data_IF_516576788834
#
_entry.id   IF_516576788834
#
_cell.length_a   1.000
_cell.length_b   1.000
_cell.length_c   1.000
_cell.angle_alpha   90.00
_cell.angle_beta   90.00
_cell.angle_gamma   90.00
#
_symmetry.space_group_name_H-M   'P 1'
#
loop_
_entity.id
_entity.type
_entity.pdbx_description
1 polymer ?
#
# COMPACT_ATOMS: atom_id res chain seq x y z
N UNK A 1 11.07 -14.92 -4.95
CA UNK A 1 9.58 -14.95 -5.30
C UNK A 1 9.78 -16.09 -6.48
N UNK A 2 9.43 -17.06 -7.07
CA UNK A 2 9.03 -18.06 -7.83
C UNK A 2 8.21 -16.91 -8.87
N UNK A 3 9.06 -17.58 -10.14
CA UNK A 3 8.15 -16.62 -11.25
C UNK A 3 7.06 -17.69 -11.75
N UNK A 4 6.73 -18.71 -11.58
CA UNK A 4 5.80 -19.71 -11.90
C UNK A 4 4.80 -19.16 -11.24
N UNK A 5 4.25 -18.48 -10.34
CA UNK A 5 2.78 -18.07 -9.86
C UNK A 5 1.92 -16.87 -10.61
N UNK A 6 1.09 -16.58 -10.93
CA UNK A 6 0.48 -15.45 -11.60
C UNK A 6 0.45 -14.42 -10.83
N UNK A 7 -0.20 -13.05 -11.47
CA UNK A 7 0.48 -11.84 -11.04
C UNK A 7 -0.75 -11.72 -9.59
N UNK A 8 -1.66 -12.27 -10.14
CA UNK A 8 -3.08 -12.01 -9.22
C UNK A 8 -3.01 -12.75 -7.88
N UNK A 9 -2.20 -14.39 -7.59
CA UNK A 9 -1.70 -14.85 -6.60
C UNK A 9 -0.90 -13.95 -5.21
N UNK A 10 -0.01 -13.07 -6.08
CA UNK A 10 0.84 -12.47 -5.63
C UNK A 10 0.43 -11.02 -5.39
N UNK A 11 -0.86 -10.44 -5.97
CA UNK A 11 -2.12 -9.60 -5.69
C UNK A 11 -2.51 -9.94 -4.24
N UNK A 12 -2.95 -10.93 -4.50
CA UNK A 12 -3.61 -11.90 -3.26
C UNK A 12 -3.09 -11.95 -1.84
N UNK A 13 -1.86 -11.93 -1.73
CA UNK A 13 -1.06 -12.09 -0.86
C UNK A 13 -0.27 -10.69 0.03
N UNK A 14 -0.44 -9.83 -1.47
CA UNK A 14 0.73 -8.46 -0.91
C UNK A 14 -0.26 -7.72 -0.28
N UNK A 15 -1.72 -7.55 -0.91
CA UNK A 15 -2.91 -6.79 -0.72
C UNK A 15 -3.81 -6.52 0.60
N UNK A 16 -3.71 -7.85 1.37
CA UNK A 16 -3.89 -7.57 2.90
C UNK A 16 -2.93 -7.01 4.17
N UNK A 17 -1.82 -7.48 3.56
CA UNK A 17 -0.77 -7.00 4.03
C UNK A 17 -0.56 -5.57 4.39
N UNK A 18 -0.57 -4.97 3.29
CA UNK A 18 -0.39 -3.25 2.82
C UNK A 18 -1.57 -2.75 3.98
N UNK A 19 -2.59 -3.14 3.38
CA UNK A 19 -4.27 -3.00 3.95
C UNK A 19 -3.86 -3.08 5.25
N UNK A 20 -3.57 -4.20 5.89
CA UNK A 20 -3.81 -4.20 7.51
C UNK A 20 -2.31 -2.91 8.34
N UNK A 21 -1.48 -2.86 7.53
CA UNK A 21 -0.23 -1.71 7.44
C UNK A 21 -0.82 -0.55 7.97
N UNK A 22 -1.49 0.00 6.32
CA UNK A 22 -2.27 1.39 6.62
C UNK A 22 -2.92 1.46 7.26
N UNK A 23 -3.84 0.15 8.03
CA UNK A 23 -5.18 0.64 8.76
C UNK A 23 -4.64 0.95 10.13
N UNK A 24 -3.51 0.07 10.68
CA UNK A 24 -3.02 -0.20 11.83
C UNK A 24 -2.18 1.41 12.19
N UNK A 25 -1.49 1.73 11.02
CA UNK A 25 -0.81 3.02 10.86
C UNK A 25 -1.59 4.36 10.76
N UNK A 26 -3.08 4.15 10.44
CA UNK A 26 -3.92 5.17 10.17
C UNK A 26 -4.37 6.35 11.60
N UNK A 27 -4.42 6.24 12.42
CA UNK A 27 -4.40 7.18 13.17
C UNK A 27 -3.44 8.05 13.43
N UNK A 28 -1.97 7.69 12.78
CA UNK A 28 -0.53 8.24 13.56
C UNK A 28 -0.54 9.48 12.03
N UNK A 29 0.54 10.39 12.20
CA UNK A 29 1.49 10.73 10.92
C UNK A 29 1.93 10.17 10.28
N UNK A 30 1.55 9.10 9.22
CA UNK A 30 2.17 8.08 8.61
C UNK A 30 2.08 8.56 6.76
N UNK A 31 1.32 9.52 6.69
CA UNK A 31 0.92 9.81 5.12
C UNK A 31 2.37 9.71 4.21
N UNK A 32 3.65 10.42 4.94
CA UNK A 32 4.75 10.19 3.63
C UNK A 32 5.22 8.62 3.78
N UNK A 33 5.16 7.57 4.82
CA UNK A 33 5.66 6.17 4.83
C UNK A 33 4.44 5.65 3.94
N UNK A 34 3.20 6.05 3.82
CA UNK A 34 2.15 5.29 3.32
C UNK A 34 3.09 6.05 1.87
N UNK A 35 3.36 7.00 1.09
CA UNK A 35 3.67 7.43 -0.12
C UNK A 35 4.56 6.78 -0.35
N UNK A 36 6.11 6.43 0.45
CA UNK A 36 6.97 5.59 0.01
C UNK A 36 6.61 4.31 -0.10
N UNK A 37 5.58 3.29 0.90
CA UNK A 37 5.20 2.43 0.57
C UNK A 37 4.63 1.80 -1.11
N UNK A 38 3.85 2.69 -1.01
CA UNK A 38 3.09 2.92 -2.47
C UNK A 38 4.49 2.90 -3.44
N UNK A 39 5.16 3.29 -3.54
CA UNK A 39 6.40 3.59 -4.41
C UNK A 39 7.41 2.05 -4.87
N UNK A 40 7.70 2.21 -3.37
CA UNK A 40 7.93 0.37 -3.07
C UNK A 40 7.83 -0.63 -3.95
N UNK A 41 6.41 -0.84 -3.09
CA UNK A 41 5.98 -2.03 -3.29
C UNK A 41 5.45 -1.68 -5.06
N UNK A 42 5.30 -0.68 -5.92
CA UNK A 42 4.98 -0.60 -7.36
C UNK A 42 6.50 -1.09 -7.95
N UNK A 43 7.32 -0.28 -7.49
CA UNK A 43 8.71 -0.89 -8.34
C UNK A 43 8.82 -2.31 -7.84
N UNK A 44 8.47 -3.22 -6.85
CA UNK A 44 9.27 -4.43 -6.61
C UNK A 44 8.52 -5.22 -7.13
N UNK A 45 6.70 -4.94 -7.24
CA UNK A 45 6.31 -5.79 -8.17
C UNK A 45 6.43 -5.78 -9.46
N UNK A 46 6.75 -4.14 -10.23
CA UNK A 46 7.23 -3.82 -11.73
C UNK A 46 8.49 -4.65 -11.77
N UNK A 47 9.15 -4.69 -11.14
CA UNK A 47 10.72 -5.36 -11.06
C UNK A 47 10.32 -6.96 -11.00
N UNK A 48 9.63 -7.91 -10.38
CA UNK A 48 8.81 -8.80 -10.96
C UNK A 48 8.54 -9.42 -11.83
N UNK A 49 7.56 -8.53 -12.36
CA UNK A 49 6.75 -8.59 -13.60
C UNK A 49 7.80 -8.08 -15.15
N UNK A 50 9.17 -7.83 -14.47
CA UNK A 50 10.18 -8.25 -15.79
C UNK A 50 11.00 -9.37 -15.73
N UNK A 51 11.54 -9.76 -14.38
CA UNK A 51 12.06 -10.85 -14.37
C UNK A 51 10.90 -11.78 -14.30
N UNK A 52 9.96 -12.23 -14.53
CA UNK A 52 9.25 -13.39 -15.24
C UNK A 52 8.92 -13.18 -16.37
N UNK A 53 8.74 -12.10 -17.17
CA UNK A 53 8.83 -11.77 -18.65
C UNK A 53 10.17 -11.45 -19.64
N UNK A 54 10.84 -11.94 -19.41
CA UNK A 54 12.53 -11.20 -19.81
C UNK A 54 12.15 -11.00 -21.56
N UNK A 55 11.31 -11.86 -22.30
CA UNK A 55 11.08 -11.89 -23.64
C UNK A 55 10.18 -10.33 -24.07
N UNK A 56 9.63 -10.02 -22.64
CA UNK A 56 8.82 -9.25 -23.49
C UNK A 56 9.19 -7.94 -23.20
N UNK A 57 8.41 -6.74 -24.12
CA UNK A 57 9.12 -5.51 -24.09
C UNK A 57 8.51 -4.92 -22.62
N UNK A 58 9.00 -3.31 -22.08
CA UNK A 58 8.01 -2.69 -21.08
C UNK A 58 6.71 -2.23 -21.50
N UNK A 59 6.35 -2.30 -22.52
CA UNK A 59 4.82 -1.58 -23.49
C UNK A 59 4.59 -2.49 -23.50
N UNK A 60 4.67 -4.03 -24.00
CA UNK A 60 3.81 -5.33 -23.84
C UNK A 60 3.38 -5.89 -21.97
N UNK A 61 4.35 -5.37 -21.07
CA UNK A 61 3.93 -5.54 -19.54
C UNK A 61 3.16 -4.51 -18.78
N UNK A 62 3.58 -3.32 -19.64
CA UNK A 62 2.26 -2.49 -19.16
C UNK A 62 1.43 -2.56 -20.12
N UNK A 63 0.89 -2.91 -21.19
CA UNK A 63 -0.37 -3.00 -21.96
C UNK A 63 -1.41 -4.71 -21.00
N UNK A 64 -0.36 -5.50 -20.70
CA UNK A 64 -1.03 -6.76 -20.04
C UNK A 64 -1.01 -6.70 -18.47
N UNK A 65 -0.52 -6.01 -18.00
CA UNK A 65 -0.41 -5.91 -16.47
C UNK A 65 -0.54 -4.36 -16.07
N UNK A 66 -0.94 -3.80 -16.59
CA UNK A 66 -0.78 -2.30 -15.93
C UNK A 66 -2.03 -1.73 -16.41
N UNK A 67 -3.24 -1.46 -15.62
CA UNK A 67 -4.37 -0.29 -15.46
C UNK A 67 -4.12 0.97 -16.25
N UNK A 68 -4.31 1.84 -15.23
CA UNK A 68 -4.39 3.03 -15.03
C UNK A 68 -2.63 3.19 -14.44
N UNK A 69 -2.30 3.69 -15.99
CA UNK A 69 -1.11 4.38 -15.96
C UNK A 69 0.05 3.25 -15.93
N UNK A 70 0.94 3.07 -15.07
CA UNK A 70 1.72 2.17 -14.79
C UNK A 70 1.53 1.16 -13.82
N UNK A 71 0.54 1.17 -12.90
CA UNK A 71 0.10 0.33 -11.91
C UNK A 71 -0.38 -0.71 -11.73
N UNK A 72 0.46 -1.86 -11.47
CA UNK A 72 0.37 -2.97 -11.41
C UNK A 72 -1.34 -3.59 -11.14
N UNK A 73 -1.90 -4.44 -11.95
CA UNK A 73 -3.09 -4.95 -12.14
C UNK A 73 -2.95 -6.37 -12.46
N UNK A 74 -3.82 -7.34 -11.95
CA UNK A 74 -4.35 -8.44 -12.80
C UNK A 74 -6.04 -8.28 -13.43
N UNK A 75 -6.50 -9.48 -13.87
CA UNK A 75 -7.47 -9.42 -14.11
C UNK A 75 -8.91 -8.91 -13.06
N UNK A 76 -8.59 -9.56 -11.91
CA UNK A 76 -9.35 -9.62 -10.70
C UNK A 76 -8.94 -8.30 -10.17
N UNK A 77 -7.60 -8.11 -9.62
CA UNK A 77 -7.26 -7.18 -8.73
C UNK A 77 -6.01 -6.24 -9.43
N UNK A 78 -6.04 -4.97 -8.75
CA UNK A 78 -5.32 -4.05 -8.64
C UNK A 78 -4.19 -4.28 -7.73
N UNK A 79 -2.95 -4.06 -7.57
CA UNK A 79 -2.20 -3.33 -6.44
C UNK A 79 -3.00 -2.48 -5.46
N UNK A 80 -2.94 -2.79 -4.41
CA UNK A 80 -3.28 -1.78 -3.24
C UNK A 80 -2.56 -0.47 -3.57
N UNK A 81 -2.91 0.47 -3.17
CA UNK A 81 -2.34 1.73 -3.21
C UNK A 81 -2.42 2.43 -1.92
N UNK A 82 -1.21 2.52 -1.14
CA UNK A 82 -0.99 2.81 0.52
C UNK A 82 -1.41 4.36 0.34
N UNK A 83 -0.45 4.97 -0.71
CA UNK A 83 -0.39 6.45 -1.19
C UNK A 83 -1.86 6.80 -0.77
N UNK A 84 -3.00 6.36 -1.20
CA UNK A 84 -4.20 7.08 -1.29
C UNK A 84 -5.07 6.64 0.29
N UNK A 85 -4.43 6.19 1.31
CA UNK A 85 -5.18 6.09 2.49
C UNK A 85 -5.14 7.02 3.07
N UNK A 86 -6.05 8.29 3.67
CA UNK A 86 -5.82 9.00 4.60
C UNK A 86 -5.71 8.70 5.83
N UNK A 87 -4.39 9.45 6.26
CA UNK A 87 -4.51 9.07 7.64
C UNK A 87 -5.77 10.08 8.57
N UNK A 88 -6.02 9.60 9.52
CA UNK A 88 -6.68 10.34 10.86
C UNK A 88 -5.97 11.10 11.77
N UNK A 89 -6.15 12.30 11.25
CA UNK A 89 -5.08 13.08 12.38
C UNK A 89 -5.58 12.84 13.56
N UNK A 90 -5.22 13.53 14.91
CA UNK A 90 -6.17 13.54 15.95
C UNK A 90 -6.74 14.84 15.98
N UNK A 91 -8.24 14.41 16.53
CA UNK A 91 -8.68 15.67 16.72
C UNK A 91 -8.88 16.31 18.26
N UNK A 92 -8.37 17.70 17.55
CA UNK A 92 -8.05 18.55 18.79
C UNK A 92 -9.18 18.44 20.03
N UNK A 93 -8.65 17.60 21.32
CA UNK A 93 -9.66 17.91 22.29
C UNK A 93 -10.10 18.80 23.28
N UNK A 94 -9.36 20.01 22.61
CA UNK A 94 -9.43 21.33 23.90
C UNK A 94 -7.96 21.11 24.59
N UNK A 95 -8.38 22.09 25.34
CA UNK A 95 -7.12 22.31 27.02
C UNK A 95 -7.76 21.64 28.16
N UNK A 96 -8.59 21.42 27.89
CA UNK A 96 -9.61 20.69 29.20
C UNK A 96 -9.15 18.86 29.30
N UNK A 97 -8.28 18.50 29.67
CA UNK A 97 -7.94 17.58 29.70
C UNK A 97 -8.08 16.52 31.62
N UNK A 98 -9.03 16.76 32.11
CA UNK A 98 -9.20 16.34 33.28
C UNK A 98 -8.22 15.45 34.03
N UNK A 99 -7.47 16.14 34.97
CA UNK A 99 -6.67 15.06 35.74
C UNK A 99 -6.74 13.92 36.57
N UNK A 100 -6.41 13.38 36.41
CA UNK A 100 -6.97 11.94 36.64
C UNK A 100 -7.03 11.53 38.05
N UNK A 101 -6.10 12.57 38.79
CA UNK A 101 -6.26 12.71 40.11
C UNK A 101 -6.80 13.90 41.19
N UNK A 102 -7.98 13.59 40.97
CA UNK A 102 -8.33 15.08 42.12
C UNK A 102 -7.94 14.66 43.40
N UNK A 103 -7.22 16.08 43.85
CA UNK A 103 -6.39 16.30 44.78
C UNK A 103 -6.99 15.55 46.40
N UNK A 104 -7.02 14.62 47.10
CA UNK A 104 -7.24 14.36 48.55
C UNK A 104 -7.39 15.39 49.10
N UNK A 105 -8.27 16.04 49.55
CA UNK A 105 -9.09 17.40 50.42
C UNK A 105 -8.22 16.62 51.96
#
# INVERSE_FOLDING_TARGET
MDTSQPLDALLRQLNPTLKGWCVYFRPGVSSATFAYLSYYTWRHVGSWLRRKHRRSTWKDLRRRYCDVGWWPASEERPLFNPAKVTTTRYRYRGTIIPTPWPGLE
#
